data_IF_925942876538
#
_entry.id   IF_925942876538
#
_cell.length_a   1.000
_cell.length_b   1.000
_cell.length_c   1.000
_cell.angle_alpha   90.00
_cell.angle_beta   90.00
_cell.angle_gamma   90.00
#
_symmetry.space_group_name_H-M   'P 1'
#
loop_
_entity.id
_entity.type
_entity.pdbx_description
1 polymer ?
#
# COMPACT_ATOMS: atom_id res chain seq x y z
N UNK A 1 30.16 -6.74 -2.04
CA UNK A 1 30.63 -7.40 -0.18
C UNK A 1 29.92 -8.84 -0.10
N UNK A 2 31.34 -9.43 0.02
CA UNK A 2 31.53 -11.13 0.50
C UNK A 2 31.28 -10.82 2.06
N UNK A 3 30.66 -11.95 2.96
CA UNK A 3 31.01 -11.79 4.12
C UNK A 3 31.03 -13.33 4.60
N UNK A 4 31.90 -14.05 5.06
CA UNK A 4 31.94 -15.33 5.53
C UNK A 4 32.06 -15.27 6.92
N UNK A 5 30.99 -15.58 7.41
CA UNK A 5 30.50 -15.80 9.28
C UNK A 5 29.18 -16.79 9.23
N UNK A 6 29.23 -17.55 10.45
CA UNK A 6 28.04 -18.46 10.84
C UNK A 6 27.76 -17.24 12.01
N UNK A 7 27.82 -15.93 12.83
CA UNK A 7 27.36 -15.33 13.54
C UNK A 7 26.31 -14.11 13.14
N UNK A 8 25.10 -14.63 12.82
CA UNK A 8 24.07 -13.75 12.66
C UNK A 8 24.20 -12.05 13.33
N UNK A 9 24.73 -12.11 14.44
CA UNK A 9 25.28 -10.53 14.78
C UNK A 9 25.89 -9.77 14.18
N UNK A 10 26.66 -10.27 12.92
CA UNK A 10 27.79 -10.03 12.42
C UNK A 10 27.13 -10.05 11.21
N UNK A 11 26.54 -10.85 10.89
CA UNK A 11 25.58 -10.82 9.20
C UNK A 11 24.79 -9.49 10.01
N UNK A 12 24.16 -9.29 10.41
CA UNK A 12 23.55 -7.90 10.66
C UNK A 12 24.12 -6.56 10.64
N UNK A 13 24.77 -7.12 11.86
CA UNK A 13 25.91 -5.31 11.21
C UNK A 13 26.30 -5.06 10.48
N UNK A 14 26.65 -5.98 9.81
CA UNK A 14 27.71 -5.98 8.45
C UNK A 14 26.67 -5.75 7.03
N UNK A 15 25.30 -5.96 7.14
CA UNK A 15 24.37 -5.47 5.66
C UNK A 15 23.99 -4.09 6.64
N UNK A 16 23.35 -3.86 7.96
CA UNK A 16 23.01 -2.41 8.51
C UNK A 16 24.00 -0.95 8.32
N UNK A 17 25.36 -1.58 8.75
CA UNK A 17 26.09 -0.60 8.57
C UNK A 17 27.40 -0.62 7.46
N UNK A 18 27.13 -1.08 6.85
CA UNK A 18 27.66 -0.83 5.05
C UNK A 18 26.99 -0.57 3.94
N UNK A 19 27.38 -0.03 2.71
CA UNK A 19 26.29 0.04 1.93
C UNK A 19 27.39 -0.80 0.87
N UNK A 20 26.91 -1.48 -0.24
CA UNK A 20 27.18 -1.64 -1.20
C UNK A 20 26.14 -2.31 -1.89
N UNK A 21 26.76 -2.77 -3.64
CA UNK A 21 25.34 -2.91 -5.06
C UNK A 21 24.78 -4.11 -4.07
N UNK A 22 25.76 -4.83 -3.66
CA UNK A 22 24.71 -6.31 -3.31
C UNK A 22 25.87 -7.18 -2.27
N UNK A 23 25.16 -7.72 -1.62
CA UNK A 23 26.18 -8.39 -0.34
C UNK A 23 25.78 -10.13 -0.62
N UNK A 24 26.72 -11.27 -0.41
CA UNK A 24 26.56 -12.16 -0.39
C UNK A 24 27.29 -13.18 1.31
N UNK A 25 26.74 -14.05 1.61
CA UNK A 25 27.03 -14.58 3.01
C UNK A 25 27.40 -15.74 2.60
N UNK A 26 28.86 -16.03 3.17
CA UNK A 26 29.70 -17.65 2.99
C UNK A 26 28.82 -18.45 1.28
N UNK A 27 29.06 -17.52 0.28
CA UNK A 27 29.42 -17.38 -0.86
C UNK A 27 29.80 -16.48 -2.15
N UNK A 28 30.32 -16.23 -2.65
CA UNK A 28 30.89 -15.37 -3.72
C UNK A 28 30.04 -15.63 -4.96
N UNK A 29 29.88 -14.64 -5.66
CA UNK A 29 29.35 -14.62 -7.34
C UNK A 29 28.49 -14.43 -7.84
N UNK A 30 27.48 -15.94 -6.73
CA UNK A 30 25.94 -16.47 -7.31
C UNK A 30 25.28 -15.91 -7.07
N UNK A 31 25.33 -14.21 -6.72
CA UNK A 31 24.28 -13.00 -6.37
C UNK A 31 23.90 -13.19 -8.30
N UNK A 32 24.94 -13.20 -8.94
CA UNK A 32 24.64 -13.10 -10.31
C UNK A 32 24.06 -13.82 -11.16
N UNK A 33 23.62 -14.74 -10.48
CA UNK A 33 23.17 -16.45 -11.36
C UNK A 33 21.00 -15.89 -10.83
N UNK A 34 21.26 -14.53 -9.91
CA UNK A 34 19.54 -14.54 -9.39
C UNK A 34 18.47 -13.91 -10.10
N UNK A 35 18.31 -14.08 -11.00
CA UNK A 35 17.41 -13.26 -12.24
C UNK A 35 16.79 -12.08 -11.47
N UNK A 36 15.98 -12.52 -10.13
CA UNK A 36 14.98 -12.13 -9.62
C UNK A 36 15.80 -10.70 -8.71
N UNK A 37 17.29 -10.92 -8.49
CA UNK A 37 18.09 -9.51 -7.49
C UNK A 37 18.56 -8.70 -8.80
N UNK A 38 18.40 -7.40 -8.04
CA UNK A 38 18.77 -6.32 -9.29
C UNK A 38 20.30 -6.49 -8.93
N UNK A 39 21.02 -6.38 -10.39
CA UNK A 39 22.30 -6.31 -10.56
C UNK A 39 22.88 -4.90 -10.57
N UNK A 40 23.95 -3.99 -10.08
CA UNK A 40 23.90 -3.25 -10.14
C UNK A 40 24.86 -2.89 -8.57
N UNK A 41 25.30 -1.48 -9.27
CA UNK A 41 26.49 -0.64 -8.05
C UNK A 41 25.88 0.51 -7.32
N UNK A 42 26.44 0.96 -6.17
CA UNK A 42 25.99 2.41 -5.34
C UNK A 42 27.23 3.46 -5.08
N UNK A 43 27.25 4.48 -5.56
CA UNK A 43 28.68 5.37 -5.66
C UNK A 43 29.75 5.49 -6.59
N UNK A 44 30.52 5.03 -6.41
CA UNK A 44 31.59 5.34 -7.07
C UNK A 44 32.04 3.92 -7.87
N UNK A 45 30.83 2.31 -7.52
CA UNK A 45 30.58 1.78 -7.95
C UNK A 45 29.61 1.42 -9.37
N UNK A 46 28.61 2.82 -9.42
CA UNK A 46 27.77 2.91 -10.50
C UNK A 46 26.70 3.32 -10.14
N UNK A 47 25.39 3.39 -10.88
CA UNK A 47 24.18 3.67 -10.54
C UNK A 47 23.35 2.33 -10.92
N UNK A 48 22.06 2.53 -10.72
CA UNK A 48 21.08 1.78 -11.42
C UNK A 48 21.13 0.58 -11.18
N UNK A 49 20.08 -0.54 -12.11
CA UNK A 49 20.47 -1.29 -11.71
C UNK A 49 20.09 -2.66 -13.40
N UNK A 50 20.24 -3.63 -13.44
CA UNK A 50 19.58 -4.92 -14.30
C UNK A 50 19.05 -5.95 -13.86
N UNK A 51 18.93 -6.89 -14.65
CA UNK A 51 18.10 -8.49 -14.56
C UNK A 51 16.82 -8.52 -14.73
N UNK A 52 16.61 -9.36 -15.74
CA UNK A 52 15.69 -10.17 -15.80
C UNK A 52 14.26 -8.54 -16.22
N UNK A 53 13.77 -8.61 -15.01
CA UNK A 53 12.59 -7.30 -15.20
C UNK A 53 13.06 -6.46 -14.80
N UNK A 54 14.23 -5.75 -13.94
CA UNK A 54 15.09 -4.51 -13.80
C UNK A 54 15.40 -4.24 -14.63
N UNK A 55 15.97 -5.01 -15.86
CA UNK A 55 16.61 -4.56 -17.22
C UNK A 55 15.91 -4.06 -17.76
N UNK A 56 14.29 -4.59 -18.08
CA UNK A 56 13.08 -4.14 -18.64
C UNK A 56 12.50 -2.84 -18.20
N UNK A 57 12.51 -2.63 -16.79
CA UNK A 57 12.50 -1.43 -16.12
C UNK A 57 13.26 -0.50 -16.38
N UNK A 58 14.87 -0.48 -16.71
CA UNK A 58 15.93 0.57 -16.91
C UNK A 58 15.85 1.11 -18.34
N UNK A 59 15.26 0.21 -19.27
CA UNK A 59 14.90 0.42 -20.90
C UNK A 59 13.83 1.08 -21.09
N UNK A 60 12.48 0.98 -20.03
CA UNK A 60 11.13 1.48 -20.68
C UNK A 60 10.87 2.15 -19.82
N UNK A 61 10.43 3.52 -20.32
CA UNK A 61 10.40 4.48 -19.67
C UNK A 61 8.31 4.40 -19.35
N UNK A 62 8.18 4.56 -17.97
CA UNK A 62 7.01 4.20 -17.55
C UNK A 62 6.13 5.19 -17.63
N UNK A 63 5.65 5.43 -18.75
CA UNK A 63 4.10 6.66 -19.31
C UNK A 63 3.06 6.51 -17.84
N UNK A 64 2.83 7.52 -16.92
CA UNK A 64 1.68 7.67 -16.33
C UNK A 64 0.79 8.35 -17.14
N UNK A 65 -0.15 7.82 -16.78
CA UNK A 65 -1.72 8.02 -17.79
C UNK A 65 -2.89 8.30 -16.65
N UNK A 66 -3.74 9.36 -16.84
CA UNK A 66 -5.06 9.50 -16.08
C UNK A 66 -6.19 9.80 -17.01
N UNK A 67 -6.90 8.76 -16.58
CA UNK A 67 -7.93 9.06 -17.43
C UNK A 67 -9.35 9.28 -16.61
N UNK A 68 -9.78 10.40 -17.03
CA UNK A 68 -11.25 10.95 -16.40
C UNK A 68 -12.02 10.58 -16.46
N UNK A 69 -13.64 10.58 -16.17
CA UNK A 69 -14.40 10.08 -17.08
C UNK A 69 -15.46 11.78 -16.21
N UNK A 70 -16.35 12.12 -17.47
CA UNK A 70 -17.03 13.28 -17.35
C UNK A 70 -18.73 12.66 -16.22
N UNK A 71 -18.62 11.95 -15.02
CA UNK A 71 -19.31 11.85 -14.55
C UNK A 71 -20.05 13.56 -13.79
N UNK A 72 -20.87 13.91 -13.87
CA UNK A 72 -21.15 15.51 -13.04
C UNK A 72 -21.11 15.16 -12.12
N UNK A 73 -21.90 14.26 -11.00
CA UNK A 73 -21.91 14.27 -9.80
C UNK A 73 -20.32 14.28 -8.99
N UNK A 74 -19.37 13.07 -9.82
CA UNK A 74 -18.02 13.37 -8.93
C UNK A 74 -17.70 14.67 -9.35
N UNK A 75 -17.92 15.59 -10.74
CA UNK A 75 -17.41 16.56 -11.06
C UNK A 75 -18.22 17.78 -9.60
N UNK A 76 -19.33 17.66 -9.63
CA UNK A 76 -19.98 18.26 -8.59
C UNK A 76 -18.89 18.21 -6.87
N UNK A 77 -18.60 17.05 -6.91
CA UNK A 77 -17.89 17.06 -5.18
C UNK A 77 -16.65 17.50 -5.44
N UNK A 78 -15.80 17.32 -6.58
CA UNK A 78 -14.87 17.61 -6.85
C UNK A 78 -14.73 19.20 -7.40
N UNK A 79 -15.74 20.17 -7.11
CA UNK A 79 -15.83 21.41 -7.28
C UNK A 79 -14.87 22.03 -6.66
N UNK A 80 -14.53 21.67 -5.36
CA UNK A 80 -13.77 22.99 -4.40
C UNK A 80 -12.60 23.09 -5.26
N UNK A 81 -12.21 22.23 -6.14
CA UNK A 81 -10.54 22.27 -6.63
C UNK A 81 -11.04 23.76 -7.72
N UNK A 82 -12.14 24.20 -7.93
CA UNK A 82 -12.25 25.30 -8.72
C UNK A 82 -12.78 26.56 -7.69
N UNK A 83 -12.07 27.90 -9.07
CA UNK A 83 -12.78 29.23 -8.07
C UNK A 83 -13.98 29.31 -8.31
N UNK A 84 -14.39 31.04 -7.31
CA UNK A 84 -13.63 31.27 -6.34
C UNK A 84 -13.46 30.34 -4.98
N UNK A 85 -12.66 30.60 -4.37
CA UNK A 85 -11.73 29.69 -3.26
C UNK A 85 -12.91 30.29 -2.00
N UNK A 86 -13.29 29.71 -1.04
CA UNK A 86 -13.87 30.18 0.00
C UNK A 86 -13.12 29.15 0.71
N UNK A 87 -13.47 29.67 2.43
CA UNK A 87 -12.90 28.89 3.62
C UNK A 87 -13.35 27.81 3.78
N UNK A 88 -15.08 27.42 3.11
CA UNK A 88 -15.47 25.78 3.29
C UNK A 88 -14.53 24.95 2.22
N UNK A 89 -14.54 25.72 1.12
CA UNK A 89 -13.90 24.74 -0.09
C UNK A 89 -12.56 24.16 0.70
N UNK A 90 -11.68 24.96 0.97
CA UNK A 90 -10.44 24.84 1.51
C UNK A 90 -10.19 24.14 2.62
N UNK A 91 -10.89 24.42 3.65
CA UNK A 91 -11.16 23.51 4.68
C UNK A 91 -11.74 22.23 4.50
N UNK A 92 -12.62 21.61 3.56
CA UNK A 92 -12.81 20.35 2.96
C UNK A 92 -11.42 19.60 1.95
N UNK A 93 -11.24 20.61 1.09
CA UNK A 93 -9.76 20.02 0.56
C UNK A 93 -8.87 19.64 1.62
N UNK A 94 -8.15 20.67 2.65
CA UNK A 94 -7.36 20.00 3.83
C UNK A 94 -7.81 18.86 4.34
N UNK A 95 -8.88 18.50 4.71
CA UNK A 95 -10.03 17.58 5.61
C UNK A 95 -9.60 16.29 4.21
N UNK A 96 -9.71 16.16 2.87
CA UNK A 96 -9.39 15.65 2.39
C UNK A 96 -8.09 15.08 1.89
N UNK A 97 -6.80 15.68 1.74
CA UNK A 97 -5.83 15.64 2.07
C UNK A 97 -4.93 15.11 3.13
N UNK A 98 -5.52 15.36 4.50
CA UNK A 98 -4.98 15.33 5.87
C UNK A 98 -5.01 13.29 6.11
N UNK A 99 -3.33 13.12 5.96
CA UNK A 99 -3.09 11.86 6.29
C UNK A 99 -4.05 11.15 7.00
N UNK A 100 -4.64 10.39 6.90
CA UNK A 100 -5.67 9.41 7.44
C UNK A 100 -4.69 8.37 8.31
N UNK A 101 -4.73 8.41 9.24
CA UNK A 101 -4.08 7.57 10.23
C UNK A 101 -5.13 6.22 10.25
N UNK A 102 -5.45 5.17 9.30
CA UNK A 102 -6.36 4.46 9.53
C UNK A 102 -6.24 3.42 11.31
N UNK A 103 -7.43 3.73 11.67
CA UNK A 103 -7.96 2.76 12.72
C UNK A 103 -7.98 1.39 12.30
N UNK A 104 -6.67 0.92 12.37
CA UNK A 104 -6.68 -0.52 12.19
C UNK A 104 -6.88 -1.12 14.05
N UNK A 105 -8.62 -1.31 13.93
CA UNK A 105 -9.16 -2.23 14.24
C UNK A 105 -9.50 -3.69 13.79
N UNK A 106 -8.12 -4.44 14.66
CA UNK A 106 -8.36 -6.21 13.75
C UNK A 106 -10.00 -6.55 14.50
N UNK A 107 -10.34 -7.14 13.73
CA UNK A 107 -11.63 -7.97 13.91
C UNK A 107 -12.72 -6.70 13.78
N UNK A 108 -12.76 -5.49 13.97
CA UNK A 108 -13.75 -4.44 13.53
C UNK A 108 -15.37 -4.98 12.35
N UNK A 109 -14.52 -4.73 11.15
CA UNK A 109 -15.51 -5.08 10.08
C UNK A 109 -16.47 -6.64 10.73
N UNK A 110 -16.24 -7.77 11.50
CA UNK A 110 -16.38 -8.81 11.55
C UNK A 110 -17.30 -8.83 12.95
N UNK A 111 -17.13 -7.84 14.22
CA UNK A 111 -18.05 -6.86 14.71
C UNK A 111 -19.00 -6.82 14.63
N UNK A 112 -19.21 -5.61 13.68
CA UNK A 112 -20.36 -4.77 12.61
C UNK A 112 -21.40 -6.22 12.25
N UNK A 113 -20.51 -7.11 11.23
CA UNK A 113 -20.96 -8.30 10.70
C UNK A 113 -22.28 -8.85 11.50
N UNK A 114 -21.68 -9.06 12.47
CA UNK A 114 -22.41 -9.59 13.61
C UNK A 114 -23.20 -9.48 13.93
N UNK A 115 -23.16 -8.21 14.60
CA UNK A 115 -24.43 -7.44 15.16
C UNK A 115 -25.44 -7.17 14.14
N UNK A 116 -25.08 -6.80 12.95
CA UNK A 116 -25.80 -6.50 11.60
C UNK A 116 -26.89 -7.38 11.63
N UNK A 117 -26.51 -9.33 11.97
CA UNK A 117 -27.31 -10.02 11.84
C UNK A 117 -27.82 -10.56 12.96
N UNK A 118 -27.60 -10.22 14.30
CA UNK A 118 -27.89 -10.40 15.44
C UNK A 118 -29.86 -9.48 15.43
N UNK A 119 -29.11 -7.96 14.79
CA UNK A 119 -30.37 -7.05 14.94
C UNK A 119 -31.57 -7.54 13.42
N UNK A 120 -30.80 -8.01 12.23
CA UNK A 120 -31.84 -8.70 10.79
C UNK A 120 -32.82 -10.21 11.92
N UNK A 121 -31.92 -11.08 12.69
CA UNK A 121 -32.89 -12.11 13.51
C UNK A 121 -33.56 -11.30 14.47
N UNK A 122 -33.71 -10.87 15.23
CA UNK A 122 -34.49 -9.91 16.18
C UNK A 122 -35.33 -8.85 15.38
N UNK A 123 -35.55 -8.10 14.35
CA UNK A 123 -36.33 -7.84 13.53
C UNK A 123 -37.23 -8.66 13.16
N UNK A 124 -36.52 -9.79 12.30
CA UNK A 124 -37.86 -10.96 12.27
C UNK A 124 -38.53 -11.65 12.98
N UNK A 125 -38.23 -11.93 14.55
CA UNK A 125 -38.83 -12.46 15.27
C UNK A 125 -39.77 -11.36 16.07
N UNK A 126 -39.58 -10.22 15.98
CA UNK A 126 -40.62 -9.47 16.22
C UNK A 126 -41.47 -8.70 15.30
N UNK A 127 -41.49 -9.22 14.04
CA UNK A 127 -42.48 -8.95 13.11
C UNK A 127 -43.34 -10.42 13.13
N UNK A 128 -42.43 -11.18 13.76
CA UNK A 128 -43.18 -12.60 13.42
C UNK A 128 -44.19 -12.60 14.68
N UNK A 129 -43.79 -12.16 15.41
CA UNK A 129 -44.52 -12.05 16.83
C UNK A 129 -45.62 -11.27 17.27
N UNK A 130 -45.45 -10.14 16.18
CA UNK A 130 -46.85 -8.94 16.34
C UNK A 130 -47.62 -9.65 14.92
N UNK A 131 -46.97 -10.37 14.67
CA UNK A 131 -48.17 -10.53 12.66
C UNK A 131 -49.07 -11.98 13.84
N UNK A 132 -48.61 -12.20 14.86
CA UNK A 132 -49.36 -13.58 15.06
C UNK A 132 -50.83 -13.50 16.34
N UNK A 133 -50.74 -12.56 16.25
CA UNK A 133 -52.12 -11.91 17.72
C UNK A 133 -53.06 -11.64 16.21
N UNK A 134 -53.46 -11.52 14.92
CA UNK A 134 -54.63 -11.15 14.51
C UNK A 134 -55.59 -12.28 14.09
N UNK A 135 -55.48 -13.21 14.53
CA UNK A 135 -56.54 -14.23 14.27
C UNK A 135 -57.60 -15.06 15.70
#
# INVERSE_FOLDING_TARGET
>A
MYLFTSDKRVQDVMVEQTLSGSVSINEVVMHYAVESLPFGGVGHSGMGCYHGKYSFDTFTHQRSALIKNFNPLLESLASSRYPPYSDQKISFIQMMMKRRRGISVPYGPQLLSFLLGVAATWAFLHIRMNGAGEE
#
